data_IF_651987560750
#
_entry.id   IF_651987560750
#
_cell.length_a   1.000
_cell.length_b   1.000
_cell.length_c   1.000
_cell.angle_alpha   90.00
_cell.angle_beta   90.00
_cell.angle_gamma   90.00
#
_symmetry.space_group_name_H-M   'P 1'
#
loop_
_entity.id
_entity.type
_entity.pdbx_description
1 polymer ?
#
# COMPACT_ATOMS: atom_id res chain seq x y z
N UNK A 1 -18.47 4.85 -24.81
CA UNK A 1 -18.67 5.05 -23.86
C UNK A 1 -19.09 4.51 -22.91
N UNK A 2 -17.79 3.92 -21.78
CA UNK A 2 -18.13 3.20 -20.51
C UNK A 2 -18.42 3.80 -19.54
N UNK A 3 -19.37 3.81 -18.78
CA UNK A 3 -19.95 4.25 -18.18
C UNK A 3 -19.10 3.92 -16.99
N UNK A 4 -18.22 4.89 -16.11
CA UNK A 4 -17.59 4.60 -14.96
C UNK A 4 -17.96 4.36 -14.10
N UNK A 5 -18.59 3.10 -13.54
CA UNK A 5 -19.56 2.36 -12.34
C UNK A 5 -17.99 2.61 -11.23
N UNK A 6 -18.15 3.85 -10.46
CA UNK A 6 -16.88 3.98 -9.58
C UNK A 6 -17.09 2.39 -8.77
N UNK A 7 -16.19 2.05 -8.79
CA UNK A 7 -16.13 0.64 -8.33
C UNK A 7 -16.53 0.55 -6.55
N UNK A 8 -17.06 0.15 -5.90
CA UNK A 8 -17.08 -0.14 -4.73
C UNK A 8 -16.47 -0.87 -4.18
N UNK A 9 -14.77 -0.35 -3.61
CA UNK A 9 -14.04 -0.96 -2.96
C UNK A 9 -14.34 -1.21 -1.16
N UNK A 10 -14.03 -2.90 -0.85
CA UNK A 10 -14.01 -3.41 0.51
C UNK A 10 -13.79 -2.66 1.61
N UNK A 11 -14.84 -2.52 2.68
CA UNK A 11 -14.45 -2.06 3.70
C UNK A 11 -15.04 -2.72 5.22
N UNK A 12 -14.96 -3.77 4.52
CA UNK A 12 -15.15 -5.14 5.29
C UNK A 12 -14.06 -5.99 4.96
N UNK A 13 -14.08 -6.88 6.20
CA UNK A 13 -12.57 -8.34 5.71
C UNK A 13 -13.84 -9.38 5.02
N UNK A 14 -15.02 -8.97 5.23
CA UNK A 14 -15.91 -10.08 4.85
C UNK A 14 -16.21 -9.56 3.06
N UNK A 15 -16.07 -8.62 2.72
CA UNK A 15 -16.16 -8.16 1.22
C UNK A 15 -14.49 -8.68 0.40
N UNK A 16 -13.52 -8.76 1.34
CA UNK A 16 -12.72 -9.32 0.74
C UNK A 16 -13.03 -10.72 0.54
N UNK A 17 -12.98 -11.26 -0.82
CA UNK A 17 -13.65 -12.63 -1.65
C UNK A 17 -12.73 -13.35 -2.22
N UNK A 18 -12.19 -14.51 -2.55
CA UNK A 18 -11.82 -15.12 -3.68
C UNK A 18 -12.04 -14.19 -4.83
N UNK A 19 -13.13 -14.11 -5.24
CA UNK A 19 -13.41 -13.74 -6.40
C UNK A 19 -13.22 -12.13 -6.78
N UNK A 20 -13.44 -11.61 -5.83
CA UNK A 20 -12.69 -9.92 -5.64
C UNK A 20 -11.45 -9.96 -5.93
N UNK A 21 -10.56 -10.67 -5.04
CA UNK A 21 -9.03 -10.39 -4.75
C UNK A 21 -8.90 -10.91 -6.30
N UNK A 22 -9.51 -12.61 -6.82
CA UNK A 22 -8.77 -12.88 -8.28
C UNK A 22 -8.99 -11.73 -9.20
N UNK A 23 -10.09 -11.05 -9.39
CA UNK A 23 -10.20 -9.87 -10.38
C UNK A 23 -9.63 -8.62 -10.30
N UNK A 24 -8.57 -8.32 -9.09
CA UNK A 24 -7.75 -7.55 -9.39
C UNK A 24 -6.03 -7.99 -9.56
N UNK A 25 -6.41 -8.79 -8.60
CA UNK A 25 -4.77 -9.69 -9.22
C UNK A 25 -4.40 -10.25 -11.05
N UNK A 26 -6.19 -10.31 -11.67
CA UNK A 26 -5.74 -11.23 -13.14
C UNK A 26 -5.85 -12.56 -13.06
N UNK A 27 -6.22 -13.16 -11.85
CA UNK A 27 -5.87 -14.41 -11.83
C UNK A 27 -7.09 -15.32 -10.93
N UNK A 28 -7.21 -16.51 -11.55
CA UNK A 28 -8.56 -17.44 -10.75
C UNK A 28 -8.01 -17.94 -9.56
N UNK A 29 -8.33 -17.32 -8.41
CA UNK A 29 -8.18 -17.58 -7.02
C UNK A 29 -9.27 -18.75 -6.57
N UNK A 30 -9.43 -19.72 -5.92
CA UNK A 30 -10.28 -20.58 -5.37
C UNK A 30 -10.39 -20.69 -4.23
N UNK A 31 -9.33 -19.81 -3.63
CA UNK A 31 -10.07 -19.51 -1.94
C UNK A 31 -8.54 -18.51 -1.17
N UNK A 32 -9.20 -17.95 0.09
CA UNK A 32 -8.17 -17.13 0.25
C UNK A 32 -8.03 -17.44 2.15
N UNK A 33 -7.20 -17.56 2.85
CA UNK A 33 -6.87 -17.24 3.88
C UNK A 33 -6.10 -16.41 5.19
N UNK A 34 -7.24 -15.68 5.67
CA UNK A 34 -6.87 -14.81 6.54
C UNK A 34 -6.03 -15.12 8.05
N UNK A 35 -4.50 -15.02 7.05
CA UNK A 35 -3.19 -15.54 8.65
C UNK A 35 -3.16 -14.76 9.39
N UNK A 36 -3.14 -13.55 9.39
CA UNK A 36 -3.07 -12.71 10.32
C UNK A 36 -3.66 -10.94 10.19
N UNK A 37 -3.82 -10.42 11.30
CA UNK A 37 -4.64 -8.61 10.93
C UNK A 37 -3.76 -8.01 11.84
N UNK A 38 -3.38 -6.83 11.46
CA UNK A 38 -2.68 -5.64 12.32
C UNK A 38 -3.59 -4.75 11.91
N UNK A 39 -4.51 -4.35 12.86
CA UNK A 39 -5.39 -3.30 13.35
C UNK A 39 -4.73 -1.81 13.49
N UNK A 40 -5.18 -0.81 12.57
CA UNK A 40 -4.97 0.50 13.21
C UNK A 40 -5.87 1.96 12.38
N UNK A 41 -4.96 3.06 12.29
CA UNK A 41 -5.74 3.75 11.24
C UNK A 41 -5.60 3.51 9.87
N UNK A 42 -4.25 2.56 9.30
CA UNK A 42 -4.27 1.74 8.04
C UNK A 42 -3.89 0.62 8.27
N UNK A 43 -5.34 -0.41 8.67
CA UNK A 43 -5.03 -1.79 8.72
C UNK A 43 -4.31 -2.27 7.84
N UNK A 44 -3.28 -3.86 7.78
CA UNK A 44 -2.77 -4.46 7.20
C UNK A 44 -3.76 -5.66 7.79
N UNK A 45 -4.36 -6.63 6.23
CA UNK A 45 -4.71 -7.58 6.69
C UNK A 45 -4.14 -8.82 5.85
N UNK A 46 -3.81 -9.54 6.57
CA UNK A 46 -2.74 -10.98 5.65
C UNK A 46 -3.48 -12.05 5.13
N UNK A 47 -3.25 -12.35 4.12
CA UNK A 47 -3.65 -13.50 3.66
C UNK A 47 -2.69 -14.09 2.35
N UNK A 48 -3.37 -15.55 2.77
CA UNK A 48 -2.58 -16.48 1.76
C UNK A 48 -3.45 -16.89 0.66
N UNK A 49 -3.26 -16.97 -0.83
CA UNK A 49 -4.10 -17.35 -1.79
C UNK A 49 -3.46 -18.74 -2.40
N UNK A 50 -4.59 -19.57 -2.68
CA UNK A 50 -4.99 -20.77 -3.25
C UNK A 50 -5.55 -20.37 -4.63
N UNK A 51 -4.68 -20.57 -5.45
CA UNK A 51 -4.93 -20.59 -7.26
C UNK A 51 -5.98 -22.12 -7.82
N UNK A 52 -6.82 -21.67 -8.85
CA UNK A 52 -7.50 -22.94 -9.41
C UNK A 52 -6.22 -23.42 -10.43
N UNK A 53 -5.40 -22.63 -11.04
CA UNK A 53 -4.75 -23.12 -12.16
C UNK A 53 -3.08 -22.24 -11.91
N UNK A 54 -1.90 -23.17 -11.70
CA UNK A 54 -0.98 -22.35 -11.86
C UNK A 54 -0.33 -21.75 -12.72
N UNK A 55 -0.13 -20.32 -12.96
CA UNK A 55 0.29 -19.86 -14.34
C UNK A 55 1.94 -19.42 -14.84
N UNK A 56 1.93 -19.62 -15.64
CA UNK A 56 3.01 -19.02 -16.31
C UNK A 56 3.34 -17.64 -15.89
N UNK A 57 2.41 -16.78 -15.90
CA UNK A 57 2.14 -15.74 -14.83
C UNK A 57 3.23 -15.67 -13.54
N UNK A 58 3.46 -14.39 -13.45
CA UNK A 58 4.00 -14.36 -11.83
C UNK A 58 2.60 -13.93 -11.10
N UNK A 59 2.72 -14.67 -9.77
CA UNK A 59 1.28 -14.87 -9.08
C UNK A 59 2.07 -14.78 -7.62
N UNK A 60 1.06 -14.12 -6.45
CA UNK A 60 1.45 -13.75 -5.35
C UNK A 60 0.93 -14.88 -4.14
N UNK A 61 1.85 -15.72 -3.40
CA UNK A 61 1.03 -16.81 -2.39
C UNK A 61 0.47 -16.22 -1.09
N UNK A 62 1.19 -15.28 -0.78
CA UNK A 62 1.12 -14.60 0.19
C UNK A 62 0.92 -12.57 -0.03
N UNK A 63 0.11 -11.96 0.69
CA UNK A 63 -0.23 -10.91 0.24
C UNK A 63 -1.00 -9.72 1.62
N UNK A 64 -0.01 -8.88 1.79
CA UNK A 64 -0.76 -8.01 3.09
C UNK A 64 -1.87 -6.60 1.86
N UNK A 65 -2.60 -7.02 2.04
CA UNK A 65 -3.84 -5.78 1.86
C UNK A 65 -3.99 -4.80 3.01
N UNK A 66 -3.28 -3.46 2.39
CA UNK A 66 -3.94 -2.29 2.89
C UNK A 66 -4.97 -1.23 2.77
N UNK A 67 -5.70 -0.80 3.90
CA UNK A 67 -6.56 -0.15 3.87
C UNK A 67 -7.44 0.05 5.02
N UNK A 68 -8.79 0.96 5.20
CA UNK A 68 -9.83 1.13 6.20
C UNK A 68 -10.44 0.05 6.32
N UNK A 69 -10.54 -1.36 7.15
CA UNK A 69 -11.55 -2.01 7.04
C UNK A 69 -12.34 -2.35 8.30
N UNK A 70 -12.93 -1.00 9.23
CA UNK A 70 -13.34 -1.03 10.42
C UNK A 70 -14.38 0.41 10.21
N UNK A 71 -15.66 0.42 9.77
CA UNK A 71 -16.72 1.28 9.77
C UNK A 71 -16.51 2.18 10.95
N UNK A 72 -16.62 2.22 12.13
CA UNK A 72 -16.79 2.56 13.41
C UNK A 72 -14.88 3.61 13.44
N UNK A 73 -14.37 3.40 12.52
CA UNK A 73 -13.16 3.69 12.63
C UNK A 73 -13.48 4.89 11.14
N UNK A 74 -14.04 4.59 10.13
CA UNK A 74 -14.33 4.98 9.08
C UNK A 74 -14.94 6.65 9.60
N UNK A 75 -16.25 6.44 10.61
CA UNK A 75 -17.02 7.16 11.11
C UNK A 75 -16.58 8.32 12.32
N UNK A 76 -15.56 7.74 13.07
CA UNK A 76 -14.82 8.77 13.95
C UNK A 76 -13.77 9.64 13.29
N UNK A 77 -13.12 9.18 12.22
CA UNK A 77 -11.57 9.51 11.73
C UNK A 77 -11.94 9.23 10.38
N UNK A 78 -12.90 9.93 9.92
CA UNK A 78 -13.26 10.46 8.54
C UNK A 78 -11.29 10.21 7.40
N UNK A 79 -11.02 11.42 8.20
CA UNK A 79 -9.57 11.22 7.22
C UNK A 79 -8.81 9.95 6.83
N UNK A 80 -8.99 9.04 7.92
CA UNK A 80 -8.07 7.86 7.86
C UNK A 80 -8.62 7.55 6.06
N UNK A 81 -9.82 7.37 5.69
CA UNK A 81 -9.72 7.51 4.40
C UNK A 81 -8.96 8.11 3.14
N UNK A 82 -8.88 9.35 3.46
CA UNK A 82 -7.85 9.83 2.46
C UNK A 82 -6.29 9.62 2.98
N UNK A 83 -5.64 9.10 3.85
CA UNK A 83 -4.57 8.33 3.96
C UNK A 83 -4.52 7.44 3.51
N UNK A 84 -5.42 6.17 3.29
CA UNK A 84 -5.30 5.17 2.56
C UNK A 84 -5.48 5.30 0.59
N UNK A 85 -6.11 6.29 0.23
CA UNK A 85 -6.14 6.93 -0.93
C UNK A 85 -5.33 7.46 -1.35
N UNK A 86 -3.82 7.84 -0.32
CA UNK A 86 -2.96 9.02 -0.86
C UNK A 86 -1.72 6.97 -0.54
N UNK A 87 -2.10 6.37 0.07
CA UNK A 87 -1.15 5.05 -0.09
C UNK A 87 -1.27 4.14 -1.29
N UNK A 88 -2.72 4.03 -1.56
CA UNK A 88 -3.20 3.38 -2.69
C UNK A 88 -2.31 4.34 -3.68
N UNK A 89 -2.41 5.36 -4.31
CA UNK A 89 -1.72 6.86 -5.23
C UNK A 89 -0.56 6.26 -5.58
N UNK A 90 0.27 6.23 -3.91
CA UNK A 90 1.92 5.98 -4.05
C UNK A 90 2.24 4.42 -4.87
N UNK A 91 1.44 3.44 -4.60
CA UNK A 91 1.39 2.20 -5.19
C UNK A 91 1.58 2.25 -6.69
N UNK A 92 0.20 2.92 -7.28
CA UNK A 92 -0.13 3.46 -8.55
C UNK A 92 0.78 4.20 -9.22
N UNK A 93 1.44 5.61 -8.61
CA UNK A 93 1.74 6.48 -9.62
C UNK A 93 3.19 6.99 -8.97
N UNK A 94 3.83 6.63 -7.86
CA UNK A 94 4.75 6.80 -7.18
C UNK A 94 5.88 5.58 -7.17
N UNK A 95 5.69 4.70 -6.67
CA UNK A 95 5.91 3.35 -6.49
C UNK A 95 6.77 2.94 -7.98
N UNK A 96 6.58 2.44 -9.08
CA UNK A 96 6.91 2.59 -10.34
C UNK A 96 7.85 3.28 -10.40
N UNK A 97 8.45 4.49 -10.23
CA UNK A 97 9.32 5.38 -10.60
C UNK A 97 10.81 5.45 -9.56
N UNK A 98 10.51 4.70 -8.51
CA UNK A 98 11.03 4.49 -7.43
C UNK A 98 12.42 3.85 -7.82
N UNK A 99 13.54 4.25 -7.79
CA UNK A 99 15.00 3.58 -8.33
C UNK A 99 15.72 3.47 -6.57
N UNK A 100 15.87 3.96 -6.03
CA UNK A 100 16.51 4.13 -5.12
C UNK A 100 16.14 4.35 -3.47
N UNK A 101 15.14 3.31 -3.32
CA UNK A 101 14.37 2.39 -2.26
C UNK A 101 13.64 1.18 -2.28
N UNK A 102 13.93 0.85 -1.06
CA UNK A 102 13.21 -0.74 -1.01
C UNK A 102 11.92 -0.28 -0.44
N UNK A 103 11.09 -1.29 -1.82
CA UNK A 103 9.45 -1.19 -0.65
C UNK A 103 8.19 -2.37 -1.64
N UNK A 104 7.60 -2.55 -0.47
CA UNK A 104 7.29 -3.50 -1.19
C UNK A 104 6.52 -3.83 -2.12
N UNK A 105 6.52 -4.97 -3.32
CA UNK A 105 5.68 -5.24 -4.56
C UNK A 105 4.74 -5.05 -4.28
N UNK A 106 3.75 -4.29 -5.24
CA UNK A 106 2.72 -3.88 -5.29
C UNK A 106 2.13 -4.91 -6.25
N UNK A 107 1.23 -5.26 -5.92
CA UNK A 107 0.77 -6.10 -7.40
C UNK A 107 -0.86 -5.34 -7.32
N UNK A 108 -1.53 -4.86 -6.87
CA UNK A 108 -2.70 -3.94 -7.00
C UNK A 108 -2.83 -2.70 -6.52
N UNK A 109 -3.35 -1.81 -6.31
CA UNK A 109 -4.00 -0.19 -6.17
C UNK A 109 -4.88 0.34 -6.32
N UNK A 110 -5.36 0.75 -5.63
CA UNK A 110 -6.98 1.48 -6.41
C UNK A 110 -7.41 2.34 -5.37
N UNK A 111 -8.16 3.30 -5.80
CA UNK A 111 -9.12 3.68 -4.87
C UNK A 111 -10.47 4.40 -5.04
N UNK A 112 -11.36 4.83 -4.27
CA UNK A 112 -12.94 5.23 -4.41
C UNK A 112 -12.66 6.68 -3.46
N UNK A 113 -14.04 7.42 -3.41
CA UNK A 113 -14.04 8.26 -2.63
C UNK A 113 -14.10 7.95 -1.14
N UNK A 114 -14.51 6.52 -0.87
CA UNK A 114 -14.65 6.07 0.61
C UNK A 114 -13.54 4.79 1.05
N UNK A 115 -12.42 4.96 0.12
CA UNK A 115 -11.74 3.66 0.64
C UNK A 115 -10.41 4.17 -0.10
N UNK A 116 -9.18 3.76 0.21
CA UNK A 116 -7.88 3.02 -0.80
C UNK A 116 -7.49 2.44 -0.53
N UNK A 117 -7.09 1.45 -1.78
CA UNK A 117 -6.57 -0.10 -0.85
C UNK A 117 -4.91 -0.51 -1.72
N UNK A 118 -4.22 -1.06 -1.18
CA UNK A 118 -3.24 -1.37 -1.80
C UNK A 118 -2.64 -3.03 -1.42
N UNK A 119 -2.75 -3.53 -2.73
CA UNK A 119 -2.38 -4.79 -2.59
C UNK A 119 -1.21 -5.12 -2.56
N UNK A 120 -0.01 -5.96 -1.55
CA UNK A 120 1.38 -5.75 -2.11
C UNK A 120 1.80 -7.05 -1.30
N UNK A 121 3.25 -7.57 -1.73
CA UNK A 121 4.22 -9.19 -0.90
C UNK A 121 3.52 -9.17 0.91
N UNK A 122 3.15 -9.82 0.98
CA UNK A 122 3.31 -10.34 2.74
C UNK A 122 5.02 -10.38 2.79
N UNK A 123 5.41 -9.23 3.69
CA UNK A 123 7.18 -9.16 3.95
C UNK A 123 7.39 -9.78 4.60
N UNK A 124 6.59 -10.53 5.84
CA UNK A 124 6.44 -11.15 6.77
C UNK A 124 6.94 -12.95 6.24
N UNK A 125 7.01 -13.14 5.06
CA UNK A 125 7.30 -14.10 4.83
C UNK A 125 8.80 -14.16 3.92
N UNK A 126 9.09 -12.81 3.94
CA UNK A 126 10.49 -12.70 3.69
C UNK A 126 11.59 -12.36 5.00
N UNK A 127 11.00 -12.06 5.96
CA UNK A 127 11.50 -12.68 7.51
C UNK A 127 11.63 -11.07 7.85
N UNK A 128 10.58 -10.12 7.42
CA UNK A 128 10.38 -8.82 7.83
C UNK A 128 9.56 -9.03 9.27
N UNK A 129 9.43 -8.25 10.20
CA UNK A 129 8.54 -8.19 11.60
C UNK A 129 8.36 -6.97 11.40
N UNK A 130 6.76 -6.88 12.11
CA UNK A 130 6.49 -5.73 12.21
C UNK A 130 6.65 -5.42 13.99
N UNK A 131 7.50 -4.87 14.86
CA UNK A 131 8.06 -4.87 16.03
C UNK A 131 6.72 -3.93 16.51
N UNK A 132 6.60 -3.95 18.00
CA UNK A 132 6.04 -3.27 18.92
C UNK A 132 6.61 -1.36 18.64
N UNK A 133 5.85 -0.86 19.23
CA UNK A 133 5.96 0.67 19.17
C UNK A 133 7.44 0.94 20.09
N UNK A 134 7.37 0.54 21.00
CA UNK A 134 8.72 0.36 21.87
C UNK A 134 10.01 -0.06 21.42
N UNK A 135 9.66 -0.81 20.35
CA UNK A 135 10.88 -1.21 20.26
C UNK A 135 11.94 -1.08 20.03
N UNK A 136 13.11 -1.28 20.08
CA UNK A 136 14.64 -0.38 19.99
C UNK A 136 15.31 -1.39 18.51
N UNK A 137 15.64 -0.34 17.99
CA UNK A 137 16.90 -0.95 16.80
C UNK A 137 18.16 -0.50 17.25
N UNK A 138 19.12 -1.83 15.91
CA UNK A 138 20.65 -1.35 16.22
C UNK A 138 20.76 0.10 15.23
N UNK A 139 22.01 0.83 15.82
CA UNK A 139 22.65 1.61 14.90
C UNK A 139 22.86 1.66 13.35
N UNK A 140 23.15 0.19 13.43
CA UNK A 140 23.06 -0.38 11.80
C UNK A 140 21.52 -0.21 11.20
N UNK A 141 20.54 -1.10 11.88
CA UNK A 141 19.27 -0.93 11.53
C UNK A 141 18.63 0.29 11.26
N UNK A 142 19.23 1.17 11.79
CA UNK A 142 18.84 2.88 11.94
C UNK A 142 19.27 3.51 10.81
N UNK A 143 20.70 3.72 10.85
CA UNK A 143 21.69 4.04 9.70
C UNK A 143 21.05 3.24 8.27
N UNK A 144 20.72 2.23 8.01
CA UNK A 144 20.10 1.94 6.72
C UNK A 144 18.63 2.16 6.26
N UNK A 145 17.88 2.50 7.27
CA UNK A 145 16.80 3.31 7.21
C UNK A 145 16.83 4.18 6.40
N UNK A 146 18.11 5.98 7.15
CA UNK A 146 18.20 6.42 6.96
C UNK A 146 18.87 7.07 5.35
N UNK A 147 19.71 5.87 5.10
CA UNK A 147 20.38 5.94 3.52
C UNK A 147 18.90 5.76 2.26
N UNK A 148 17.84 4.44 2.91
CA UNK A 148 16.63 4.46 1.88
C UNK A 148 15.96 5.83 1.71
N UNK A 149 15.58 6.57 3.06
CA UNK A 149 15.29 8.35 3.31
C UNK A 149 15.94 9.07 2.29
N UNK A 150 17.19 8.91 2.54
CA UNK A 150 17.88 10.11 1.65
C UNK A 150 18.23 9.83 0.23
N UNK A 151 18.03 8.10 -0.41
CA UNK A 151 18.05 8.06 -1.42
C UNK A 151 16.83 8.10 -2.37
N UNK A 152 15.15 8.24 -1.46
CA UNK A 152 13.99 8.42 -2.19
C UNK A 152 13.94 10.07 -2.09
N UNK A 153 14.53 10.87 -0.92
CA UNK A 153 14.53 12.15 -1.27
C UNK A 153 15.78 12.95 -2.09
N UNK A 154 16.44 12.22 -2.31
CA UNK A 154 17.76 12.88 -3.43
C UNK A 154 16.75 12.23 -5.21
N UNK A 155 16.26 11.46 -5.00
CA UNK A 155 15.44 11.09 -6.21
C UNK A 155 14.53 12.00 -6.74
N UNK A 156 14.02 12.63 -5.58
CA UNK A 156 13.17 13.95 -6.16
C UNK A 156 13.13 15.50 -6.24
N UNK A 157 14.62 15.58 -5.55
CA UNK A 157 15.13 16.80 -4.75
C UNK A 157 15.24 18.16 -5.95
N UNK A 158 14.75 19.25 -5.58
CA UNK A 158 14.64 19.92 -6.24
C UNK A 158 13.74 20.17 -7.52
N UNK A 159 12.47 18.84 -7.60
CA UNK A 159 11.88 18.49 -8.65
C UNK A 159 10.23 19.70 -8.20
N UNK A 160 9.42 20.25 -9.24
CA UNK A 160 8.20 20.99 -8.83
C UNK A 160 6.87 19.94 -8.95
N UNK A 161 5.73 20.72 -8.48
CA UNK A 161 4.74 19.64 -8.28
C UNK A 161 4.16 19.48 -10.00
N UNK A 162 4.65 20.60 -10.88
CA UNK A 162 4.73 21.03 -12.24
C UNK A 162 5.36 19.52 -13.01
N UNK A 163 6.28 19.37 -12.64
CA UNK A 163 7.23 17.98 -12.74
C UNK A 163 6.76 16.70 -12.73
N UNK A 164 5.72 16.48 -11.60
CA UNK A 164 5.02 15.52 -11.10
C UNK A 164 3.24 15.65 -11.01
N UNK A 165 2.57 15.91 -11.95
CA UNK A 165 1.09 16.23 -11.74
C UNK A 165 0.36 15.29 -10.54
N UNK A 166 0.55 14.14 -10.66
CA UNK A 166 -0.03 13.06 -10.08
C UNK A 166 -0.05 13.33 -8.46
N UNK A 167 1.15 14.12 -7.64
CA UNK A 167 1.83 14.29 -6.71
C UNK A 167 1.50 15.09 -5.31
N UNK A 168 -0.58 15.62 -5.46
CA UNK A 168 -0.68 16.64 -4.65
C UNK A 168 -0.84 16.42 -3.38
N UNK A 169 -0.85 15.14 -3.59
CA UNK A 169 -1.02 14.78 -2.04
C UNK A 169 0.27 14.07 -1.24
N UNK A 170 1.41 14.03 -1.71
CA UNK A 170 2.22 13.71 -1.60
C UNK A 170 3.86 14.47 -0.87
N UNK A 171 3.19 15.75 -1.16
CA UNK A 171 3.88 17.13 -0.81
C UNK A 171 4.49 17.41 0.78
N UNK A 172 4.06 16.63 1.65
CA UNK A 172 4.90 16.56 3.00
C UNK A 172 6.05 16.73 2.69
N UNK A 173 7.01 15.19 1.72
CA UNK A 173 8.07 15.11 1.37
C UNK A 173 9.01 16.29 1.08
N UNK A 174 8.66 16.56 -0.12
CA UNK A 174 9.31 17.81 -1.07
C UNK A 174 8.91 19.35 -0.58
N UNK A 175 8.04 19.39 0.19
CA UNK A 175 8.00 20.33 0.37
C UNK A 175 8.94 21.78 1.39
N UNK A 176 9.84 20.77 2.08
CA UNK A 176 10.84 21.08 2.85
C UNK A 176 12.59 21.81 2.09
N UNK A 177 12.17 21.66 0.84
CA UNK A 177 12.86 22.56 0.27
C UNK A 177 12.74 23.81 -0.34
N UNK A 178 11.99 24.88 0.31
CA UNK A 178 10.95 26.05 0.17
C UNK A 178 11.78 27.45 0.96
N UNK A 179 11.72 26.07 2.36
CA UNK A 179 12.38 27.09 3.46
C UNK A 179 13.35 26.81 4.20
N UNK A 180 14.91 27.83 2.93
CA UNK A 180 16.01 27.47 3.43
C UNK A 180 16.47 27.38 4.98
N UNK A 181 18.00 26.31 5.12
CA UNK A 181 18.64 26.63 6.26
C UNK A 181 19.71 28.08 5.26
#
# INVERSE_FOLDING_TARGET
MSDTTSEQLPALLSDITPQWLGEKLGHRVKSIENTSNIRGTASKLFYTITYEVESSDEQPNHICIKGVFDPKMIEAQPWTVSLAQREANFFTKVAPNIKNMTFPKSWWSGLSDKQGIAIMNDLTTDGCTFPAETASYSVEKVLNGVEQLAGLHAQYWGQSQDDHPCNESYLFFLNWSHHGI
#
